data_IF_009468981832
#
_entry.id   IF_009468981832
#
_cell.length_a   1.000
_cell.length_b   1.000
_cell.length_c   1.000
_cell.angle_alpha   90.00
_cell.angle_beta   90.00
_cell.angle_gamma   90.00
#
_symmetry.space_group_name_H-M   'P 1'
#
loop_
_entity.id
_entity.type
_entity.pdbx_description
1 polymer ?
#
# COMPACT_ATOMS: atom_id res chain seq x y z
N UNK A 1 -32.51 24.80 -0.35
CA UNK A 1 -32.38 23.34 -0.81
C UNK A 1 -30.75 23.96 -1.12
N UNK A 2 -29.22 24.59 -0.72
CA UNK A 2 -28.17 24.33 -1.47
C UNK A 2 -27.24 23.89 -0.28
N UNK A 3 -27.59 23.96 0.84
CA UNK A 3 -26.87 23.20 1.95
C UNK A 3 -26.78 21.71 2.23
N UNK A 4 -27.83 21.16 1.39
CA UNK A 4 -28.12 19.52 1.40
C UNK A 4 -26.69 19.04 0.25
N UNK A 5 -26.93 19.84 -0.91
CA UNK A 5 -25.46 19.00 -1.51
C UNK A 5 -24.29 19.19 -1.50
N UNK A 6 -23.55 19.75 -0.79
CA UNK A 6 -21.97 19.74 -0.37
C UNK A 6 -22.38 18.67 1.03
N UNK A 7 -23.41 18.60 1.53
CA UNK A 7 -23.44 17.03 2.84
C UNK A 7 -22.93 15.66 1.70
N UNK A 8 -23.76 15.70 1.15
CA UNK A 8 -23.34 14.64 0.03
C UNK A 8 -21.93 14.35 -0.99
N UNK A 9 -21.37 15.64 -0.95
CA UNK A 9 -20.02 15.50 -1.55
C UNK A 9 -18.98 15.24 -0.45
N UNK A 10 -18.92 15.57 0.19
CA UNK A 10 -18.19 15.58 1.70
C UNK A 10 -18.23 13.84 2.12
N UNK A 11 -19.37 13.27 1.64
CA UNK A 11 -19.78 11.79 2.52
C UNK A 11 -19.40 11.10 1.47
N UNK A 12 -18.37 11.14 0.28
CA UNK A 12 -17.45 10.68 -0.58
C UNK A 12 -16.09 10.85 -0.38
N UNK A 13 -15.77 11.84 0.27
CA UNK A 13 -14.12 12.14 0.65
C UNK A 13 -13.71 11.16 1.93
N UNK A 14 -14.78 10.49 2.77
CA UNK A 14 -14.15 9.63 3.64
C UNK A 14 -14.28 8.52 2.84
N UNK A 15 -13.04 7.93 2.57
CA UNK A 15 -12.11 6.68 1.75
C UNK A 15 -13.12 5.29 2.41
N UNK A 16 -13.79 4.74 1.69
CA UNK A 16 -14.22 3.62 1.76
C UNK A 16 -13.23 2.93 2.37
N UNK A 17 -13.88 1.61 3.17
CA UNK A 17 -12.67 0.36 4.07
C UNK A 17 -12.97 -0.01 2.82
N UNK A 18 -12.11 -0.97 2.09
CA UNK A 18 -11.84 -1.99 1.06
C UNK A 18 -11.62 -3.67 2.33
N UNK A 19 -12.60 -4.28 2.60
CA UNK A 19 -12.51 -5.92 2.31
C UNK A 19 -10.77 -6.56 2.32
N UNK A 20 -10.09 -5.95 1.27
CA UNK A 20 -8.90 -6.69 1.31
C UNK A 20 -7.78 -5.68 1.27
N UNK A 21 -6.49 -5.45 1.33
CA UNK A 21 -5.24 -4.44 0.88
C UNK A 21 -5.15 -4.53 -0.50
N UNK A 22 -5.21 -5.55 -1.11
CA UNK A 22 -5.36 -5.30 -2.78
C UNK A 22 -6.64 -4.55 -3.30
N UNK A 23 -7.69 -4.54 -2.82
CA UNK A 23 -8.81 -3.69 -2.94
C UNK A 23 -8.29 -2.24 -2.55
N UNK A 24 -8.03 -2.04 -1.57
CA UNK A 24 -7.97 -0.67 -1.00
C UNK A 24 -6.80 -0.48 -1.64
N UNK A 25 -5.80 -0.99 -2.33
CA UNK A 25 -4.86 -0.46 -3.80
C UNK A 25 -5.62 0.24 -4.69
N UNK A 26 -6.38 -0.89 -5.39
CA UNK A 26 -7.04 -0.89 -6.16
C UNK A 26 -8.05 0.80 -6.33
N UNK A 27 -8.74 1.19 -5.12
CA UNK A 27 -9.75 1.80 -5.09
C UNK A 27 -8.80 2.94 -4.75
N UNK A 28 -7.66 3.47 -4.67
CA UNK A 28 -6.44 4.23 -4.41
C UNK A 28 -5.68 5.17 -5.78
N UNK A 29 -6.65 4.14 -6.71
CA UNK A 29 -6.13 4.91 -8.25
C UNK A 29 -4.96 4.09 -8.68
N UNK A 30 -4.37 3.17 -7.63
CA UNK A 30 -3.30 2.10 -8.17
C UNK A 30 -3.89 1.04 -8.76
N UNK A 31 -3.22 0.90 -10.54
CA UNK A 31 -3.80 -0.01 -10.88
C UNK A 31 -2.99 -1.45 -10.94
N UNK A 32 -3.10 -2.66 -11.63
CA UNK A 32 -2.26 -3.79 -11.39
C UNK A 32 -0.93 -3.65 -10.68
N UNK A 33 -1.42 -3.46 -9.53
CA UNK A 33 -0.77 -4.01 -7.77
C UNK A 33 -0.55 -5.42 -7.46
N UNK A 34 0.35 -5.96 -6.93
CA UNK A 34 0.45 -7.26 -6.47
C UNK A 34 0.58 -7.20 -5.05
N UNK A 35 0.07 -7.39 -4.10
CA UNK A 35 0.80 -7.18 -2.50
C UNK A 35 1.47 -8.79 -2.30
N UNK A 36 2.56 -8.61 -2.25
CA UNK A 36 4.34 -9.37 -2.23
C UNK A 36 4.24 -9.49 -0.85
N UNK A 37 4.04 -8.71 0.80
CA UNK A 37 4.02 -8.92 1.40
C UNK A 37 2.99 -8.45 2.33
N UNK A 38 2.21 -8.51 3.53
CA UNK A 38 1.30 -8.15 4.46
C UNK A 38 1.98 -8.39 5.82
N UNK A 39 1.81 -7.03 6.92
CA UNK A 39 1.99 -7.12 7.91
C UNK A 39 0.80 -6.39 8.84
N UNK A 40 0.01 -7.26 9.55
CA UNK A 40 -1.14 -6.69 9.81
C UNK A 40 -1.19 -5.30 11.44
N UNK A 41 -0.22 -6.15 11.62
CA UNK A 41 0.28 -5.73 13.11
C UNK A 41 1.08 -4.32 13.28
N UNK A 42 1.63 -4.43 12.29
CA UNK A 42 2.67 -3.55 12.29
C UNK A 42 1.86 -2.57 11.08
N UNK A 43 1.17 -2.96 10.21
CA UNK A 43 0.57 -1.79 9.51
C UNK A 43 1.30 -1.87 8.43
N UNK A 44 2.18 -2.76 7.95
CA UNK A 44 3.34 -2.30 6.57
C UNK A 44 2.61 -3.21 5.42
N UNK A 45 2.89 -2.40 4.13
CA UNK A 45 2.78 -3.40 3.16
C UNK A 45 3.89 -3.49 1.89
N UNK A 46 4.73 -4.41 1.25
CA UNK A 46 5.44 -4.69 0.40
C UNK A 46 4.35 -5.23 -1.09
N UNK A 47 3.75 -4.08 -1.91
CA UNK A 47 3.59 -4.54 -3.11
C UNK A 47 4.03 -3.88 -4.44
N UNK A 48 4.10 -4.78 -5.53
CA UNK A 48 4.73 -4.33 -6.84
C UNK A 48 3.34 -3.36 -7.68
N UNK A 49 4.28 -3.00 -8.60
CA UNK A 49 3.21 -2.35 -9.57
C UNK A 49 4.42 -1.66 -10.67
N UNK A 50 3.23 -1.48 -11.64
CA UNK A 50 4.22 -0.68 -12.86
C UNK A 50 3.56 0.70 -13.24
N UNK A 51 4.55 2.12 -13.63
CA UNK A 51 4.48 2.81 -13.78
C UNK A 51 3.67 3.01 -15.18
N UNK A 52 3.73 4.38 -15.57
CA UNK A 52 3.26 4.52 -17.15
C UNK A 52 3.76 4.13 -18.23
N UNK A 53 5.34 3.66 -18.04
CA UNK A 53 6.24 3.00 -19.41
C UNK A 53 6.21 1.66 -19.06
N UNK A 54 5.59 1.04 -18.23
CA UNK A 54 4.83 -0.26 -18.12
C UNK A 54 6.52 -1.01 -17.28
N UNK A 55 7.00 -0.15 -17.23
CA UNK A 55 7.98 -0.22 -15.74
C UNK A 55 8.02 -0.92 -14.18
N UNK A 56 7.94 -2.21 -14.00
CA UNK A 56 8.04 -2.50 -12.95
C UNK A 56 8.55 -1.85 -11.83
N UNK A 57 8.26 -1.76 -10.53
CA UNK A 57 8.33 -0.72 -9.14
C UNK A 57 8.14 -1.54 -7.95
N UNK A 58 8.97 -2.06 -7.09
CA UNK A 58 8.54 -2.14 -5.54
C UNK A 58 8.18 -1.23 -4.59
N UNK A 59 6.71 -1.11 -4.04
CA UNK A 59 6.82 -0.02 -2.94
C UNK A 59 6.45 -0.67 -1.42
N UNK A 60 7.20 0.14 -0.53
CA UNK A 60 6.92 0.06 0.57
C UNK A 60 6.50 0.85 1.27
N UNK A 61 4.99 1.00 1.97
CA UNK A 61 4.51 1.78 2.64
C UNK A 61 3.46 0.99 3.38
N UNK A 62 3.05 2.03 4.41
CA UNK A 62 1.96 1.72 5.75
C UNK A 62 0.42 1.72 4.83
N UNK A 63 -0.24 0.73 5.97
CA UNK A 63 -1.74 0.85 5.36
C UNK A 63 -2.24 1.22 6.99
N UNK A 64 -4.30 1.51 6.64
CA UNK A 64 -4.59 1.11 7.74
C UNK A 64 -5.37 -0.28 7.71
N UNK A 65 -5.49 -0.69 8.78
CA UNK A 65 -6.45 -1.89 9.15
C UNK A 65 -7.16 -1.51 10.63
N UNK A 66 -8.77 -2.20 10.38
CA UNK A 66 -9.71 -1.66 10.99
C UNK A 66 -10.45 -2.98 11.16
N UNK A 67 -11.36 -2.95 12.12
CA UNK A 67 -12.65 -3.63 12.09
C UNK A 67 -13.59 -3.84 10.56
N UNK A 68 -13.82 -2.72 10.25
CA UNK A 68 -14.06 -2.01 8.55
C UNK A 68 -13.94 -2.73 7.61
N UNK A 69 -12.23 -2.94 7.99
CA UNK A 69 -11.54 -3.10 6.61
C UNK A 69 -10.42 -2.72 6.52
N UNK A 70 -9.80 -2.53 5.10
CA UNK A 70 -8.21 -2.31 4.98
C UNK A 70 -8.52 -0.76 4.47
N UNK A 71 -7.54 0.30 4.70
CA UNK A 71 -7.61 1.22 3.85
C UNK A 71 -5.65 2.05 3.28
N UNK A 72 -5.82 2.71 2.38
CA UNK A 72 -4.66 2.70 1.69
C UNK A 72 -4.60 3.77 1.17
N UNK A 73 -3.48 5.35 1.81
CA UNK A 73 -3.71 6.44 1.73
C UNK A 73 -1.97 6.98 1.06
N UNK A 74 -1.26 6.31 0.48
CA UNK A 74 -0.27 6.36 -0.08
C UNK A 74 0.79 7.72 0.37
N UNK A 75 0.67 7.75 1.76
CA UNK A 75 1.58 8.61 2.45
C UNK A 75 2.73 8.07 2.81
N UNK A 76 4.02 8.69 1.81
CA UNK A 76 5.34 8.24 2.49
C UNK A 76 5.89 7.09 2.26
N UNK A 77 5.21 6.79 0.83
CA UNK A 77 5.84 5.46 0.38
C UNK A 77 7.55 5.60 -0.54
N UNK A 78 7.55 4.34 -0.28
CA UNK A 78 9.16 4.24 -0.81
C UNK A 78 9.47 3.10 -1.37
N UNK A 79 9.55 3.94 -3.00
CA UNK A 79 9.77 2.87 -3.98
C UNK A 79 10.94 2.93 -4.77
N UNK A 80 11.09 1.75 -5.31
CA UNK A 80 12.87 1.39 -6.04
C UNK A 80 12.00 0.44 -7.43
N UNK A 81 12.47 0.98 -8.73
CA UNK A 81 12.65 0.54 -9.57
C UNK A 81 13.18 -1.16 -9.72
N UNK A 82 12.96 -1.97 -10.21
CA UNK A 82 13.49 -3.22 -10.53
C UNK A 82 14.11 -2.94 -12.32
N UNK A 83 15.12 -3.91 -12.29
CA UNK A 83 15.65 -3.83 -13.53
C UNK A 83 15.04 -5.53 -13.97
N UNK A 84 14.54 -5.70 -15.00
CA UNK A 84 13.66 -7.17 -15.34
C UNK A 84 14.11 -8.38 -15.03
N UNK A 85 13.26 -9.50 -14.35
CA UNK A 85 13.92 -10.36 -14.25
C UNK A 85 14.56 -10.36 -12.61
N UNK A 86 13.91 -10.23 -11.93
CA UNK A 86 14.55 -10.38 -10.15
C UNK A 86 13.67 -11.34 -9.61
N UNK A 87 13.75 -12.63 -9.04
CA UNK A 87 13.18 -13.32 -8.03
C UNK A 87 13.17 -12.83 -7.12
N UNK A 88 12.47 -12.11 -6.41
CA UNK A 88 12.59 -11.41 -4.94
C UNK A 88 11.90 -12.31 -3.55
N UNK A 89 12.91 -12.38 -2.92
CA UNK A 89 13.14 -12.96 -1.72
C UNK A 89 12.55 -12.39 -0.58
N UNK A 90 11.81 -12.51 0.15
CA UNK A 90 10.88 -12.07 1.40
C UNK A 90 12.16 -12.18 2.51
N UNK A 91 12.75 -11.65 3.58
CA UNK A 91 13.88 -12.04 4.33
C UNK A 91 12.91 -11.51 5.87
N UNK A 92 12.37 -11.82 6.84
CA UNK A 92 11.76 -11.55 7.56
C UNK A 92 12.97 -11.82 9.10
N UNK A 93 13.62 -10.71 9.33
CA UNK A 93 14.74 -10.66 10.46
C UNK A 93 13.81 -9.84 11.71
N UNK A 94 13.90 -11.12 12.51
CA UNK A 94 13.13 -11.11 13.55
C UNK A 94 13.99 -10.68 14.78
N UNK A 95 14.94 -10.37 14.57
CA UNK A 95 16.29 -9.67 15.24
C UNK A 95 17.25 -8.74 14.62
N UNK A 96 17.72 -7.67 15.11
CA UNK A 96 18.90 -6.92 13.75
C UNK A 96 20.05 -7.56 14.61
N UNK A 97 20.62 -8.43 14.10
CA UNK A 97 22.10 -8.85 14.71
C UNK A 97 22.63 -7.25 14.77
N UNK A 98 24.03 -7.13 15.48
CA UNK A 98 24.36 -6.25 16.37
C UNK A 98 25.42 -5.73 15.33
N UNK A 99 24.94 -4.44 14.90
CA UNK A 99 25.28 -3.65 13.56
C UNK A 99 26.94 -2.96 14.46
N UNK A 100 27.66 -3.93 15.28
CA UNK A 100 28.21 -3.43 15.80
C UNK A 100 29.79 -4.11 15.38
N UNK A 101 30.01 -4.65 13.82
CA UNK A 101 31.12 -5.41 13.43
C UNK A 101 31.12 -4.91 12.35
N UNK A 102 32.23 -3.60 11.69
CA UNK A 102 33.03 -3.46 10.71
C UNK A 102 33.65 -2.47 11.42
#
# INVERSE_FOLDING_TARGET
MRKVLVLVMVAFMTGCSAPTLQEALEDSGREDTEVLYQDDENQIAIFASNDFAGQRFITMNTFSKSNRGYRYDGNGENAQYIEDTIGFKVLTISQPGDLEDW
#
